data_IF_641420501018
#
_entry.id   IF_641420501018
#
_cell.length_a   1.000
_cell.length_b   1.000
_cell.length_c   1.000
_cell.angle_alpha   90.00
_cell.angle_beta   90.00
_cell.angle_gamma   90.00
#
_symmetry.space_group_name_H-M   'P 1'
#
loop_
_entity.id
_entity.type
_entity.pdbx_description
1 polymer ?
#
# COMPACT_ATOMS: atom_id res chain seq x y z
N UNK A 1 11.63 -3.21 1.73
CA UNK A 1 10.54 -2.02 2.67
C UNK A 1 9.66 -3.73 2.78
N UNK A 2 10.41 -4.74 3.55
CA UNK A 2 9.34 -5.84 3.24
C UNK A 2 8.62 -5.97 4.92
N UNK A 3 9.66 -5.35 5.48
CA UNK A 3 9.44 -5.61 7.42
C UNK A 3 9.39 -4.52 7.65
N UNK A 4 8.95 -3.29 7.19
CA UNK A 4 8.53 -1.90 8.06
C UNK A 4 7.35 -1.97 9.05
N UNK A 5 6.41 -3.05 8.70
CA UNK A 5 5.60 -3.55 9.61
C UNK A 5 5.72 -4.34 10.70
N UNK A 6 6.78 -4.78 10.86
CA UNK A 6 7.31 -5.07 11.89
C UNK A 6 7.35 -6.63 12.17
N UNK A 7 6.39 -7.16 11.03
CA UNK A 7 6.24 -8.61 10.36
C UNK A 7 6.77 -9.28 9.40
N UNK A 8 6.60 -10.82 9.40
CA UNK A 8 7.41 -11.50 8.62
C UNK A 8 7.21 -11.73 7.00
N UNK A 9 7.62 -10.91 6.35
CA UNK A 9 6.89 -10.99 4.88
C UNK A 9 6.98 -12.61 4.08
N UNK A 10 6.13 -13.03 3.54
CA UNK A 10 6.42 -14.24 2.41
C UNK A 10 6.19 -14.17 1.51
N UNK A 11 7.58 -14.08 0.59
CA UNK A 11 7.19 -13.71 -1.10
C UNK A 11 6.69 -14.44 -1.91
N UNK A 12 6.29 -15.84 -1.30
CA UNK A 12 5.70 -17.00 -1.85
C UNK A 12 4.64 -17.30 -1.41
N UNK A 13 3.57 -16.72 -1.03
CA UNK A 13 2.41 -17.50 0.01
C UNK A 13 1.71 -18.25 -0.65
N UNK A 14 1.15 -18.76 -1.71
CA UNK A 14 0.84 -19.68 -2.96
C UNK A 14 1.69 -20.96 -2.55
N UNK A 15 3.09 -21.22 -2.53
CA UNK A 15 4.18 -22.00 -3.04
C UNK A 15 3.96 -22.66 -1.41
N UNK A 16 4.32 -24.17 -2.09
CA UNK A 16 4.80 -25.16 -0.82
C UNK A 16 6.33 -24.81 -0.21
N UNK A 17 7.14 -24.53 -1.22
CA UNK A 17 8.42 -23.86 -0.60
C UNK A 17 8.35 -22.50 -0.14
N UNK A 18 8.09 -22.16 0.71
CA UNK A 18 8.38 -20.11 1.39
C UNK A 18 9.45 -19.77 1.91
N UNK A 19 9.14 -18.37 0.82
CA UNK A 19 10.56 -18.00 0.67
C UNK A 19 9.75 -16.70 2.00
N UNK A 20 10.16 -17.02 3.05
CA UNK A 20 9.97 -15.66 4.24
C UNK A 20 11.22 -14.74 4.23
N UNK A 21 11.05 -13.38 4.59
CA UNK A 21 11.84 -12.61 5.65
C UNK A 21 11.49 -12.23 6.70
N UNK A 22 12.19 -12.38 7.75
CA UNK A 22 11.67 -12.40 8.55
C UNK A 22 11.60 -10.87 9.42
N UNK A 23 10.51 -11.33 10.12
CA UNK A 23 10.73 -9.69 11.11
C UNK A 23 11.68 -8.85 11.75
N UNK A 24 11.90 -7.82 11.37
CA UNK A 24 13.08 -7.00 11.93
C UNK A 24 12.92 -5.89 12.64
N UNK A 25 13.08 -5.93 14.13
CA UNK A 25 12.78 -4.15 14.80
C UNK A 25 13.42 -3.39 14.05
N UNK A 26 14.43 -3.17 13.94
CA UNK A 26 15.18 -2.06 12.91
C UNK A 26 14.20 -1.48 12.08
N UNK A 27 13.61 -2.52 11.33
CA UNK A 27 12.59 -1.58 10.39
C UNK A 27 11.26 -1.20 10.56
N UNK A 28 10.95 -1.72 11.75
CA UNK A 28 9.37 -1.52 12.11
C UNK A 28 9.86 -0.29 12.89
N UNK A 29 11.08 0.09 13.59
CA UNK A 29 11.21 1.39 14.06
C UNK A 29 11.70 2.84 13.22
N UNK A 30 12.54 1.83 12.06
CA UNK A 30 12.08 3.14 10.90
C UNK A 30 10.90 3.20 10.14
N UNK A 31 9.91 2.03 10.03
CA UNK A 31 8.43 2.68 9.62
C UNK A 31 7.88 3.34 10.06
N UNK A 32 7.67 3.18 11.58
CA UNK A 32 7.38 4.21 12.76
C UNK A 32 7.96 5.78 12.39
N UNK A 33 9.35 6.18 12.38
CA UNK A 33 9.78 7.44 11.97
C UNK A 33 9.50 7.92 11.03
N UNK A 34 9.49 7.00 9.85
CA UNK A 34 9.28 8.12 8.37
C UNK A 34 8.37 7.83 8.39
N UNK A 35 7.22 7.55 8.78
CA UNK A 35 5.37 7.25 8.23
C UNK A 35 4.94 8.14 9.27
N UNK A 36 5.25 8.72 10.45
CA UNK A 36 4.61 9.85 11.45
C UNK A 36 5.75 11.04 10.73
N UNK A 37 6.32 10.93 10.10
CA UNK A 37 7.21 12.73 9.10
C UNK A 37 6.87 12.87 7.78
N UNK A 38 5.69 11.56 7.11
CA UNK A 38 5.61 11.92 6.12
C UNK A 38 4.46 13.04 5.71
N UNK A 39 3.02 13.39 6.65
CA UNK A 39 2.80 14.61 6.65
C UNK A 39 3.22 15.71 6.20
N UNK A 40 4.05 16.18 7.40
CA UNK A 40 5.02 17.43 7.15
C UNK A 40 6.20 17.11 5.67
N UNK A 41 6.90 15.98 5.19
CA UNK A 41 7.09 15.95 4.25
C UNK A 41 6.57 16.34 3.08
N UNK A 42 5.21 15.91 2.80
CA UNK A 42 4.44 16.07 1.50
C UNK A 42 4.21 17.63 1.79
N UNK A 43 3.86 18.36 2.84
CA UNK A 43 3.41 19.84 2.88
C UNK A 43 4.71 20.74 2.71
N UNK A 44 5.94 20.23 3.08
CA UNK A 44 7.02 21.20 2.95
C UNK A 44 7.67 20.93 1.60
N UNK A 45 7.50 19.76 1.06
CA UNK A 45 8.10 19.54 -0.63
C UNK A 45 7.08 19.69 -1.62
N UNK A 46 5.79 19.70 -1.28
CA UNK A 46 4.67 20.00 -2.20
C UNK A 46 4.29 18.50 -3.23
N UNK A 47 4.85 17.37 -2.36
CA UNK A 47 4.33 16.25 -2.86
C UNK A 47 2.74 15.74 -3.61
N UNK A 48 2.92 15.85 -4.55
CA UNK A 48 1.48 15.43 -5.09
C UNK A 48 1.33 13.65 -4.96
N UNK A 49 -0.14 13.81 -4.98
CA UNK A 49 -0.28 12.11 -5.16
C UNK A 49 -0.70 11.79 -6.64
N UNK A 50 -0.79 10.69 -7.27
CA UNK A 50 -0.79 10.39 -8.01
C UNK A 50 -2.54 10.87 -8.52
N UNK A 51 -2.59 11.03 -10.00
CA UNK A 51 -4.45 11.49 -10.24
C UNK A 51 -5.05 10.00 -9.49
N UNK A 52 -6.64 10.65 -8.86
CA UNK A 52 -6.99 9.96 -8.30
C UNK A 52 -8.48 9.58 -8.96
N UNK A 53 -9.31 8.69 -9.00
CA UNK A 53 -10.55 8.62 -9.49
C UNK A 53 -11.75 7.85 -8.03
N UNK A 54 -12.48 8.35 -7.27
CA UNK A 54 -13.26 7.86 -6.96
C UNK A 54 -14.32 7.31 -7.24
N UNK A 55 -14.53 5.76 -6.83
CA UNK A 55 -15.20 5.04 -7.10
C UNK A 55 -16.12 4.46 -6.15
N UNK A 56 -17.88 4.31 -5.97
CA UNK A 56 -18.03 3.76 -4.99
C UNK A 56 -17.82 4.13 -3.78
N UNK A 57 -17.97 2.66 -2.96
CA UNK A 57 -17.38 2.68 -1.70
C UNK A 57 -16.77 1.11 -1.02
N UNK A 58 -17.34 0.83 0.14
CA UNK A 58 -16.34 -0.24 0.49
C UNK A 58 -17.15 -1.80 0.00
N UNK A 59 -18.67 -1.84 -0.46
CA UNK A 59 -19.25 -2.60 -1.38
C UNK A 59 -18.56 -2.80 -2.70
N UNK A 60 -17.81 -1.79 -3.63
CA UNK A 60 -17.26 -1.67 -4.48
C UNK A 60 -15.60 -2.38 -4.77
N UNK A 61 -15.15 -2.34 -3.55
CA UNK A 61 -14.00 -3.07 -3.99
C UNK A 61 -13.91 -3.70 -4.25
N UNK A 62 -13.99 -4.88 -4.58
CA UNK A 62 -13.94 -6.15 -5.02
C UNK A 62 -13.88 -6.12 -7.07
N UNK A 63 -14.87 -5.40 -7.39
CA UNK A 63 -14.92 -4.73 -8.58
C UNK A 63 -13.55 -3.70 -8.72
N UNK A 64 -13.23 -3.38 -7.84
CA UNK A 64 -12.21 -1.51 -8.12
C UNK A 64 -10.72 -3.02 -8.41
N UNK A 65 -10.56 -3.82 -7.72
CA UNK A 65 -9.35 -4.98 -7.96
C UNK A 65 -9.48 -5.25 -8.93
N UNK A 66 -10.90 -6.02 -9.69
CA UNK A 66 -11.04 -6.51 -10.84
C UNK A 66 -10.82 -5.53 -11.93
N UNK A 67 -10.73 -4.21 -11.81
CA UNK A 67 -10.55 -3.20 -13.04
C UNK A 67 -8.95 -2.91 -12.58
N UNK A 68 -8.35 -3.18 -12.01
CA UNK A 68 -7.05 -3.01 -11.83
C UNK A 68 -6.47 -4.31 -12.22
N UNK A 69 -6.68 -5.19 -12.40
CA UNK A 69 -6.12 -7.20 -12.53
C UNK A 69 -6.23 -6.77 -14.05
N UNK A 70 -7.47 -6.23 -14.52
CA UNK A 70 -7.71 -6.51 -16.05
C UNK A 70 -7.18 -5.31 -17.06
N UNK A 71 -6.08 -4.40 -16.25
CA UNK A 71 -5.86 -3.33 -17.22
C UNK A 71 -6.77 -1.72 -17.55
N UNK A 72 -8.27 -1.70 -16.75
CA UNK A 72 -8.87 -0.98 -16.87
C UNK A 72 -8.53 0.70 -15.89
N UNK A 73 -7.77 0.64 -15.42
CA UNK A 73 -7.43 1.55 -14.53
C UNK A 73 -5.88 1.94 -14.99
N UNK A 74 -5.55 3.04 -15.57
CA UNK A 74 -4.75 3.70 -16.14
C UNK A 74 -4.18 4.98 -16.15
N UNK A 75 -2.64 5.03 -14.97
CA UNK A 75 -2.64 6.52 -15.31
C UNK A 75 -3.11 6.96 -13.91
N UNK A 76 -3.76 6.57 -13.07
CA UNK A 76 -5.24 6.65 -12.28
C UNK A 76 -4.96 5.90 -10.42
N UNK A 77 -5.09 6.10 -9.66
CA UNK A 77 -5.73 5.31 -8.58
C UNK A 77 -6.94 5.26 -8.12
N UNK A 78 -7.45 4.48 -8.13
CA UNK A 78 -8.94 4.14 -7.66
C UNK A 78 -9.02 4.29 -6.73
N UNK A 79 -9.46 5.44 -5.80
CA UNK A 79 -9.80 5.26 -4.17
C UNK A 79 -11.68 5.15 -3.80
N UNK A 80 -11.83 4.02 -2.99
CA UNK A 80 -13.12 3.89 -2.48
C UNK A 80 -13.53 4.59 -1.37
N UNK A 81 -14.63 5.60 -1.78
CA UNK A 81 -14.81 6.41 -0.11
C UNK A 81 -15.66 5.59 0.85
N UNK A 82 -15.01 5.44 1.83
CA UNK A 82 -15.60 4.90 3.30
C UNK A 82 -16.50 5.74 4.34
N UNK A 83 -17.73 6.14 4.21
CA UNK A 83 -18.42 7.43 4.81
C UNK A 83 -18.57 6.43 6.34
#
# INVERSE_FOLDING_TARGET
MYTLLGKTFNLTPRESNKWTIPASKEDREFGVKIYKKTPELIVKYGLKPNPIEIKGGFDDVLEGLDDLKNGRVSGKKVVMKIA
#
